data_IF_086128958207
#
_entry.id   IF_086128958207
#
_cell.length_a   1.000
_cell.length_b   1.000
_cell.length_c   1.000
_cell.angle_alpha   90.00
_cell.angle_beta   90.00
_cell.angle_gamma   90.00
#
_symmetry.space_group_name_H-M   'P 1'
#
loop_
_entity.id
_entity.type
_entity.pdbx_description
1 polymer ?
#
# COMPACT_ATOMS: atom_id res chain seq x y z
N UNK A 1 8.05 1.96 -30.33
CA UNK A 1 8.02 2.52 -28.35
C UNK A 1 6.60 1.81 -28.42
N UNK A 2 7.32 0.66 -27.36
CA UNK A 2 6.17 -0.39 -26.50
C UNK A 2 6.26 0.55 -25.22
N UNK A 3 4.31 0.64 -25.25
CA UNK A 3 4.21 1.43 -23.90
C UNK A 3 4.06 0.30 -22.56
N UNK A 4 5.45 0.13 -21.75
CA UNK A 4 5.04 -0.84 -20.96
C UNK A 4 3.49 -0.42 -20.49
N UNK A 5 2.66 -1.29 -20.23
CA UNK A 5 1.48 -1.32 -19.42
C UNK A 5 2.15 -2.05 -17.91
N UNK A 6 2.06 -1.54 -17.09
CA UNK A 6 2.32 -1.56 -15.56
C UNK A 6 0.61 -2.70 -15.22
N UNK A 7 0.96 -4.26 -15.61
CA UNK A 7 0.02 -4.96 -15.26
C UNK A 7 0.29 -6.61 -14.02
N UNK A 8 -0.85 -5.49 -13.38
CA UNK A 8 -0.93 -7.50 -13.10
C UNK A 8 -0.82 -8.24 -13.84
N UNK A 9 -0.15 -9.77 -13.17
CA UNK A 9 -0.95 -10.82 -14.03
C UNK A 9 -1.56 -11.77 -12.79
N UNK A 10 -2.87 -12.13 -13.16
CA UNK A 10 -3.11 -13.31 -12.46
C UNK A 10 -2.71 -14.88 -13.09
N UNK A 11 -2.46 -15.38 -12.24
CA UNK A 11 -1.44 -16.67 -12.86
C UNK A 11 -3.04 -17.57 -12.05
N UNK A 12 -3.56 -18.98 -12.99
CA UNK A 12 -3.93 -19.82 -12.05
C UNK A 12 -2.97 -21.11 -11.75
N UNK A 13 -2.59 -20.86 -10.32
CA UNK A 13 -1.69 -22.23 -10.02
C UNK A 13 -1.89 -23.73 -10.33
N UNK A 14 -3.46 -23.91 -10.27
CA UNK A 14 -3.98 -25.38 -10.81
C UNK A 14 -3.58 -25.35 -12.56
N UNK A 15 -3.95 -24.97 -13.55
CA UNK A 15 -3.44 -25.08 -14.83
C UNK A 15 -1.74 -24.29 -15.34
N UNK A 16 -1.52 -23.62 -13.98
CA UNK A 16 -0.34 -23.27 -15.04
C UNK A 16 -0.36 -22.43 -16.07
N UNK A 17 -1.07 -21.68 -16.29
CA UNK A 17 -1.59 -20.64 -17.26
C UNK A 17 -2.09 -19.40 -16.90
N UNK A 18 -1.19 -18.39 -17.47
CA UNK A 18 -1.13 -17.20 -17.29
C UNK A 18 -2.46 -16.45 -17.66
N UNK A 19 -3.86 -16.21 -16.67
CA UNK A 19 -5.04 -15.62 -17.20
C UNK A 19 -4.56 -14.38 -17.95
N UNK A 20 -4.91 -13.77 -18.90
CA UNK A 20 -4.97 -13.00 -19.51
C UNK A 20 -5.98 -11.52 -19.21
N UNK A 21 -5.99 -11.42 -17.82
CA UNK A 21 -6.56 -10.58 -17.38
C UNK A 21 -5.90 -9.10 -16.84
N UNK A 22 -5.80 -8.63 -17.53
CA UNK A 22 -5.28 -7.16 -17.25
C UNK A 22 -5.97 -6.01 -16.69
N UNK A 23 -5.49 -5.66 -15.75
CA UNK A 23 -6.20 -4.64 -14.44
C UNK A 23 -5.93 -3.69 -15.40
N UNK A 24 -7.62 -3.21 -15.62
CA UNK A 24 -7.76 -1.36 -16.47
C UNK A 24 -7.85 -0.50 -15.43
N UNK A 25 -7.50 0.66 -15.79
CA UNK A 25 -7.57 1.61 -14.66
C UNK A 25 -6.35 2.33 -13.70
N UNK A 26 -5.30 1.32 -13.99
CA UNK A 26 -4.15 1.49 -12.93
C UNK A 26 -3.64 3.74 -12.99
N UNK A 27 -3.23 4.02 -12.15
CA UNK A 27 -3.02 5.63 -12.38
C UNK A 27 -1.91 5.99 -13.15
N UNK A 28 -2.23 7.03 -14.12
CA UNK A 28 -1.43 7.53 -15.34
C UNK A 28 0.09 7.72 -14.92
N UNK A 29 0.25 8.34 -13.47
CA UNK A 29 1.34 8.86 -12.66
C UNK A 29 2.58 8.11 -12.92
N UNK A 30 2.49 6.77 -13.03
CA UNK A 30 3.44 6.00 -13.15
C UNK A 30 3.92 5.92 -15.09
N UNK A 31 3.05 6.19 -15.63
CA UNK A 31 3.58 6.12 -17.20
C UNK A 31 4.29 7.99 -17.31
N UNK A 32 3.36 8.78 -16.87
CA UNK A 32 3.85 10.32 -17.57
C UNK A 32 4.82 10.89 -16.31
N UNK A 33 4.74 10.26 -14.82
CA UNK A 33 6.41 10.49 -14.86
C UNK A 33 7.34 9.64 -14.80
N UNK A 34 8.03 8.17 -15.31
CA UNK A 34 8.17 7.23 -14.60
C UNK A 34 9.62 7.53 -14.36
N UNK A 35 10.54 8.47 -14.79
CA UNK A 35 11.63 9.29 -13.92
C UNK A 35 11.24 9.65 -12.39
N UNK A 36 10.04 9.53 -11.92
CA UNK A 36 10.10 10.27 -10.45
C UNK A 36 9.54 9.30 -9.62
N UNK A 37 8.97 7.63 -10.71
CA UNK A 37 8.25 7.20 -9.65
C UNK A 37 8.55 5.80 -9.81
N UNK A 38 9.28 5.41 -10.54
CA UNK A 38 10.51 4.05 -10.58
C UNK A 38 10.72 3.52 -9.48
N UNK A 39 11.28 3.61 -8.47
CA UNK A 39 11.35 3.25 -7.00
C UNK A 39 10.92 2.58 -6.33
N UNK A 40 8.95 3.57 -7.18
CA UNK A 40 8.12 3.27 -6.02
C UNK A 40 6.57 2.39 -6.77
N UNK A 41 7.35 1.21 -8.12
CA UNK A 41 6.32 1.19 -8.95
C UNK A 41 5.96 -0.07 -7.87
N UNK A 42 6.20 -0.67 -6.84
CA UNK A 42 5.41 -1.69 -5.87
C UNK A 42 4.26 -1.41 -5.84
N UNK A 43 3.48 -2.45 -5.42
CA UNK A 43 1.76 -2.56 -5.23
C UNK A 43 1.71 -3.41 -4.22
N UNK A 44 0.37 -3.01 -3.17
CA UNK A 44 0.21 -3.61 -2.76
C UNK A 44 -0.82 -3.78 -2.88
N UNK A 45 -1.92 -5.18 -2.30
CA UNK A 45 -3.27 -5.59 -2.30
C UNK A 45 -3.67 -6.61 -1.24
N UNK A 46 -5.37 -6.33 -1.34
CA UNK A 46 -5.60 -7.72 -0.57
C UNK A 46 -6.90 -8.03 -1.38
N UNK A 47 -8.33 -8.89 -0.86
CA UNK A 47 -8.91 -9.31 -1.60
C UNK A 47 -10.13 -9.66 -0.70
N UNK A 48 -11.03 -8.92 -0.64
CA UNK A 48 -12.21 -9.33 0.24
C UNK A 48 -12.81 -10.62 -0.11
N UNK A 49 -13.79 -11.39 0.58
CA UNK A 49 -14.74 -12.65 0.34
C UNK A 49 -15.96 -12.61 -0.57
N UNK A 50 -16.01 -11.17 -1.47
CA UNK A 50 -16.81 -11.06 -2.52
C UNK A 50 -15.44 -10.86 -3.34
N UNK A 51 -14.49 -11.42 -3.85
CA UNK A 51 -13.54 -11.55 -4.87
C UNK A 51 -13.10 -10.12 -5.32
N UNK A 52 -13.57 -9.07 -4.78
CA UNK A 52 -13.02 -7.47 -5.16
C UNK A 52 -11.58 -7.48 -4.19
N UNK A 53 -10.85 -7.23 -5.28
CA UNK A 53 -9.17 -6.87 -5.27
C UNK A 53 -9.20 -4.92 -4.90
N UNK A 54 -8.76 -4.57 -3.86
CA UNK A 54 -8.28 -3.35 -2.54
C UNK A 54 -6.46 -3.53 -3.63
N UNK A 55 -6.59 -2.49 -4.44
CA UNK A 55 -4.81 -2.35 -4.63
C UNK A 55 -4.46 -0.67 -4.16
N UNK A 56 -3.41 -0.85 -3.93
CA UNK A 56 -2.46 0.48 -3.51
C UNK A 56 -1.49 0.54 -4.21
N UNK A 57 -1.08 1.72 -4.47
CA UNK A 57 0.98 1.70 -5.18
C UNK A 57 1.28 2.64 -3.71
N UNK A 58 2.56 2.33 -3.92
CA UNK A 58 3.40 2.84 -3.12
C UNK A 58 3.37 4.50 -2.54
N UNK A 59 3.68 5.00 -4.30
CA UNK A 59 3.62 6.07 -4.28
C UNK A 59 2.22 7.22 -4.43
N UNK A 60 1.02 6.59 -4.69
CA UNK A 60 -0.33 6.91 -4.56
C UNK A 60 -1.33 6.83 -3.65
N UNK A 61 -1.72 7.84 -3.78
CA UNK A 61 -2.63 8.52 -2.45
C UNK A 61 -4.31 7.69 -2.42
N UNK A 62 -4.55 7.01 -3.21
CA UNK A 62 -5.33 5.85 -3.66
C UNK A 62 -5.30 4.64 -3.65
N UNK A 63 -6.69 3.74 -3.18
CA UNK A 63 -6.63 2.80 -2.86
C UNK A 63 -8.06 2.46 -4.20
N UNK A 64 -7.90 1.57 -5.38
CA UNK A 64 -8.50 1.29 -6.19
C UNK A 64 -9.23 0.15 -5.98
N UNK A 65 -10.49 0.20 -6.04
CA UNK A 65 -11.26 -1.38 -5.69
C UNK A 65 -11.83 -2.05 -7.33
N UNK A 66 -11.54 -3.19 -7.24
CA UNK A 66 -11.81 -3.81 -8.67
C UNK A 66 -12.89 -4.94 -8.27
N UNK A 67 -14.07 -5.15 -8.94
CA UNK A 67 -14.71 -6.26 -8.93
C UNK A 67 -14.37 -7.89 -8.63
N UNK A 68 -14.58 -8.70 -8.95
CA UNK A 68 -14.49 -10.53 -9.09
C UNK A 68 -13.95 -10.54 -10.89
N UNK A 69 -14.78 -9.48 -11.58
CA UNK A 69 -13.95 -9.69 -13.00
C UNK A 69 -12.70 -8.57 -13.38
N UNK A 70 -12.28 -7.99 -12.35
CA UNK A 70 -10.99 -7.01 -12.44
C UNK A 70 -11.79 -5.75 -13.20
N UNK A 71 -12.73 -5.41 -13.02
CA UNK A 71 -13.34 -4.19 -13.56
C UNK A 71 -13.35 -2.93 -12.25
N UNK A 72 -12.76 -2.07 -12.46
CA UNK A 72 -12.45 -0.68 -11.65
C UNK A 72 -14.34 -0.65 -11.24
N UNK A 73 -14.81 -0.50 -9.72
CA UNK A 73 -15.67 -0.03 -8.80
C UNK A 73 -15.55 1.29 -8.44
N UNK A 74 -14.51 1.65 -8.17
CA UNK A 74 -14.35 2.99 -7.33
C UNK A 74 -12.89 3.02 -7.00
N UNK A 75 -12.52 4.71 -6.48
CA UNK A 75 -11.19 4.64 -5.43
C UNK A 75 -11.75 5.68 -4.59
N UNK A 76 -10.82 5.09 -3.45
CA UNK A 76 -11.22 6.02 -2.44
C UNK A 76 -9.17 6.44 -1.38
N UNK A 77 -9.06 7.13 -0.73
CA UNK A 77 -7.80 7.50 -0.21
C UNK A 77 -7.17 8.75 -0.57
N UNK A 78 -6.65 9.60 0.55
CA UNK A 78 -5.49 10.57 0.51
C UNK A 78 -4.55 10.64 1.06
N UNK A 79 -3.54 11.54 0.95
CA UNK A 79 -2.72 11.57 1.38
C UNK A 79 -2.68 11.11 2.78
N UNK A 80 -1.00 10.46 3.43
CA UNK A 80 -0.65 10.10 4.72
C UNK A 80 -0.13 11.70 5.55
N UNK A 81 -0.85 11.71 6.63
CA UNK A 81 -0.32 12.93 7.46
C UNK A 81 0.88 13.06 7.57
N UNK A 82 1.39 14.10 7.20
CA UNK A 82 3.25 14.54 7.51
C UNK A 82 4.01 13.54 6.43
N UNK A 83 3.64 13.40 4.98
CA UNK A 83 4.19 12.14 4.36
C UNK A 83 4.85 12.79 3.69
N UNK A 84 6.15 12.75 3.14
CA UNK A 84 7.38 13.62 2.69
C UNK A 84 7.16 12.56 0.78
N UNK A 85 6.41 13.03 0.30
CA UNK A 85 6.36 12.65 -1.22
C UNK A 85 7.05 13.40 -2.16
N UNK A 86 8.24 14.33 -1.70
CA UNK A 86 9.08 14.99 -2.41
C UNK A 86 10.05 14.15 -3.30
N UNK A 87 9.85 13.33 -3.87
CA UNK A 87 10.67 12.36 -4.43
C UNK A 87 11.60 12.58 -5.68
N UNK A 88 12.80 11.97 -5.00
CA UNK A 88 13.89 12.64 -6.35
C UNK A 88 13.32 11.80 -7.72
N UNK A 89 14.01 12.57 -8.76
CA UNK A 89 13.89 12.31 -10.28
C UNK A 89 15.41 11.46 -10.33
N UNK A 90 14.73 10.36 -11.08
CA UNK A 90 15.85 9.31 -11.69
C UNK A 90 16.42 10.22 -13.20
N UNK A 91 17.84 10.75 -12.82
CA UNK A 91 18.59 11.62 -13.94
C UNK A 91 19.62 10.16 -14.87
N UNK A 92 19.98 10.41 -15.81
CA UNK A 92 21.03 9.96 -16.09
C UNK A 92 22.43 9.02 -15.95
N UNK A 93 23.04 10.39 -14.64
CA UNK A 93 24.34 9.74 -13.90
C UNK A 93 24.30 8.95 -12.46
N UNK A 94 23.16 9.07 -11.57
CA UNK A 94 23.07 9.25 -10.54
C UNK A 94 21.48 8.66 -10.15
N UNK A 95 21.24 7.54 -11.12
CA UNK A 95 19.83 6.53 -10.91
C UNK A 95 19.96 6.44 -9.63
N UNK A 96 20.88 5.73 -9.38
CA UNK A 96 21.19 4.47 -7.79
C UNK A 96 21.31 5.17 -6.63
N UNK A 97 21.42 6.66 -6.53
CA UNK A 97 21.30 7.55 -5.64
C UNK A 97 20.21 8.28 -5.39
N UNK A 98 19.05 8.41 -6.28
CA UNK A 98 17.41 8.55 -6.31
C UNK A 98 16.73 7.67 -6.02
N UNK A 99 17.32 6.18 -6.50
CA UNK A 99 16.60 5.19 -5.79
C UNK A 99 16.31 4.86 -4.76
N UNK A 100 18.00 4.84 -3.92
CA UNK A 100 18.20 4.76 -2.62
C UNK A 100 17.40 5.91 -1.59
N UNK A 101 17.62 7.46 -2.61
CA UNK A 101 16.57 8.41 -1.30
C UNK A 101 15.20 8.28 -1.40
N UNK A 102 14.47 7.31 -2.57
CA UNK A 102 13.33 7.47 -2.55
C UNK A 102 12.48 6.41 -1.75
N UNK A 103 13.39 5.03 -1.22
CA UNK A 103 13.15 3.89 -0.65
C UNK A 103 13.20 4.43 0.81
N UNK A 104 14.58 4.96 1.06
CA UNK A 104 15.37 5.34 2.59
C UNK A 104 14.71 6.42 3.11
N UNK A 105 14.50 7.52 2.58
CA UNK A 105 14.36 9.18 3.27
C UNK A 105 12.97 9.28 2.83
N UNK A 106 12.08 8.74 2.02
CA UNK A 106 10.81 9.92 1.25
C UNK A 106 9.64 9.12 2.20
N UNK A 107 8.39 9.10 2.28
CA UNK A 107 7.56 8.72 2.39
C UNK A 107 6.69 7.69 1.78
N UNK A 108 6.34 6.59 1.48
CA UNK A 108 5.59 5.67 0.77
C UNK A 108 4.30 4.46 1.20
N UNK A 109 3.46 4.09 0.56
CA UNK A 109 2.79 3.53 1.19
C UNK A 109 3.16 1.79 1.36
N UNK A 110 2.89 0.91 2.56
CA UNK A 110 3.84 -0.34 1.89
C UNK A 110 3.23 -1.38 2.50
N UNK A 111 1.99 -1.32 2.85
CA UNK A 111 0.75 -2.12 3.34
C UNK A 111 -0.82 -1.74 3.32
N UNK A 112 -1.44 -3.05 2.69
CA UNK A 112 -2.75 -2.76 2.62
C UNK A 112 -3.82 -3.61 3.38
N UNK A 113 -4.60 -3.67 4.56
CA UNK A 113 -5.29 -5.02 4.74
C UNK A 113 -7.20 -4.97 4.68
N UNK A 114 -7.44 -5.80 3.81
CA UNK A 114 -9.11 -5.21 4.01
C UNK A 114 -9.80 -6.45 5.17
N UNK A 115 -10.36 -6.11 6.06
CA UNK A 115 -10.74 -7.13 7.04
C UNK A 115 -12.55 -7.15 7.01
N UNK A 116 -12.52 -8.41 6.48
CA UNK A 116 -14.13 -8.86 5.97
C UNK A 116 -15.70 -8.55 6.68
N UNK A 117 -14.73 -9.35 8.34
CA UNK A 117 -15.96 -9.13 9.52
C UNK A 117 -16.29 -7.69 9.84
N UNK A 118 -15.92 -6.99 9.45
CA UNK A 118 -15.87 -5.47 10.10
C UNK A 118 -16.07 -4.73 8.50
N UNK A 119 -15.26 -4.31 7.57
CA UNK A 119 -15.81 -4.10 6.37
C UNK A 119 -15.06 -2.61 6.50
N UNK A 120 -12.99 -3.24 7.23
CA UNK A 120 -12.45 -1.80 7.35
C UNK A 120 -11.37 -1.99 6.57
N UNK A 121 -10.61 -1.40 5.61
CA UNK A 121 -9.53 -1.20 5.28
C UNK A 121 -8.22 -0.11 6.26
N UNK A 122 -7.35 -0.81 6.34
CA UNK A 122 -6.41 -0.52 6.33
C UNK A 122 -4.94 -0.09 5.59
N UNK A 123 -4.59 1.11 5.71
CA UNK A 123 -3.52 1.52 4.97
C UNK A 123 -2.39 1.87 5.80
N UNK A 124 -1.11 1.06 5.82
CA UNK A 124 0.32 1.71 6.41
C UNK A 124 1.00 2.42 5.40
N UNK A 125 1.50 3.53 6.04
CA UNK A 125 2.79 4.19 5.38
C UNK A 125 3.91 5.31 5.75
N UNK A 126 5.11 5.05 5.41
CA UNK A 126 5.89 5.94 5.66
C UNK A 126 5.73 7.12 5.79
N UNK A 127 5.92 7.58 6.72
CA UNK A 127 6.16 9.32 6.13
C UNK A 127 7.43 9.73 6.00
N UNK A 128 8.89 9.38 6.02
CA UNK A 128 10.05 9.74 5.75
C UNK A 128 10.95 9.72 6.79
N UNK A 129 12.40 9.63 6.60
CA UNK A 129 13.41 9.31 7.48
C UNK A 129 13.49 9.93 8.82
N UNK A 130 13.06 10.99 9.03
CA UNK A 130 13.03 11.87 9.59
C UNK A 130 12.00 12.36 10.82
N UNK A 131 11.13 11.03 10.59
CA UNK A 131 9.90 10.43 11.41
C UNK A 131 10.46 9.88 12.44
N UNK A 132 9.75 9.43 13.39
CA UNK A 132 9.88 8.46 14.62
C UNK A 132 8.88 7.54 14.51
N UNK A 133 8.18 7.44 13.56
CA UNK A 133 6.80 7.07 13.61
C UNK A 133 6.25 6.60 11.72
N UNK A 134 5.62 5.53 12.09
CA UNK A 134 4.85 5.74 10.75
C UNK A 134 2.93 5.68 10.79
N UNK A 135 2.72 6.07 9.61
CA UNK A 135 1.59 6.15 9.68
C UNK A 135 0.59 4.90 9.39
N UNK A 136 -1.04 5.32 10.00
CA UNK A 136 -1.60 3.90 9.76
C UNK A 136 -2.97 4.97 9.58
N UNK A 137 -3.76 4.59 8.10
CA UNK A 137 -4.79 5.14 7.58
C UNK A 137 -6.41 3.77 7.88
N UNK A 138 -7.33 4.22 8.55
CA UNK A 138 -8.13 3.84 8.56
C UNK A 138 -9.79 4.50 7.57
N UNK A 139 -10.29 2.68 6.83
CA UNK A 139 -11.28 3.41 6.26
C UNK A 139 -12.43 2.56 6.13
N UNK A 140 -13.79 3.08 5.88
CA UNK A 140 -14.71 2.15 6.11
C UNK A 140 -15.47 2.87 5.18
N UNK A 141 -16.10 2.07 3.98
CA UNK A 141 -17.41 2.30 2.95
C UNK A 141 -16.39 3.43 2.39
N UNK A 142 -14.97 3.29 1.56
CA UNK A 142 -13.80 4.42 1.17
C UNK A 142 -14.26 5.84 1.94
N UNK A 143 -14.61 5.60 3.21
CA UNK A 143 -14.34 6.92 4.31
C UNK A 143 -13.38 7.31 4.98
N UNK A 144 -12.39 8.23 5.33
CA UNK A 144 -11.25 8.08 6.26
C UNK A 144 -11.91 7.92 7.33
N UNK A 145 -11.62 7.51 8.35
CA UNK A 145 -12.27 7.30 10.02
C UNK A 145 -10.56 7.87 10.64
N UNK A 146 -9.78 7.37 10.11
CA UNK A 146 -8.22 7.73 10.73
C UNK A 146 -7.35 7.78 10.31
N UNK A 147 -6.10 8.77 10.84
CA UNK A 147 -4.90 8.46 9.79
C UNK A 147 -3.61 9.18 11.12
N UNK A 148 -3.33 8.23 11.81
CA UNK A 148 -2.77 8.23 13.23
C UNK A 148 -1.62 7.55 13.27
N UNK A 149 -0.67 8.47 13.88
CA UNK A 149 0.89 7.56 14.00
C UNK A 149 0.94 5.96 14.59
N UNK A 150 1.66 5.33 14.35
CA UNK A 150 2.05 4.03 15.11
C UNK A 150 3.48 3.95 14.96
N UNK A 151 4.31 2.65 15.50
CA UNK A 151 5.41 2.36 15.66
C UNK A 151 5.85 1.85 14.08
N UNK A 152 7.34 2.01 13.61
CA UNK A 152 7.93 1.81 12.43
C UNK A 152 7.44 0.28 12.17
N UNK A 153 7.19 -0.14 10.64
CA UNK A 153 6.65 -0.88 10.04
C UNK A 153 5.50 -1.43 10.09
N UNK A 154 4.40 -1.13 11.36
CA UNK A 154 3.29 -1.51 11.92
C UNK A 154 2.30 -1.79 10.46
N UNK A 155 1.86 -2.72 10.51
CA UNK A 155 0.31 -3.28 9.78
C UNK A 155 -0.18 -4.28 10.57
N UNK A 156 -1.69 -3.67 10.08
CA UNK A 156 -2.52 -4.60 10.43
C UNK A 156 -2.81 -6.53 10.05
N UNK A 157 -2.73 -7.20 10.46
CA UNK A 157 -2.91 -8.45 10.11
C UNK A 157 -3.90 -9.45 10.06
N UNK A 158 -4.68 -8.81 11.26
CA UNK A 158 -6.29 -9.73 11.07
C UNK A 158 -6.96 -8.93 12.10
N UNK A 159 -7.94 -9.79 12.45
CA UNK A 159 -9.14 -9.68 13.70
C UNK A 159 -9.57 -10.58 14.27
N UNK A 160 -9.79 -10.93 15.41
CA UNK A 160 -10.71 -11.28 16.18
C UNK A 160 -11.57 -10.79 17.31
N UNK A 161 -12.09 -10.83 17.18
CA UNK A 161 -13.78 -10.21 17.94
C UNK A 161 -13.20 -9.75 19.00
N UNK A 162 -13.23 -8.68 19.31
CA UNK A 162 -13.73 -7.47 19.00
C UNK A 162 -12.18 -6.41 18.38
N UNK A 163 -11.26 -7.49 18.64
CA UNK A 163 -10.04 -6.54 18.13
C UNK A 163 -9.23 -6.48 16.89
N UNK A 164 -8.76 -5.81 16.15
CA UNK A 164 -7.18 -6.07 15.39
C UNK A 164 -5.90 -6.02 15.90
N UNK A 165 -4.98 -6.63 15.34
CA UNK A 165 -3.67 -7.22 15.41
C UNK A 165 -3.24 -6.93 14.63
N UNK A 166 -1.71 -6.29 15.19
CA UNK A 166 -1.01 -6.11 14.40
C UNK A 166 0.41 -7.38 14.02
N UNK A 167 0.82 -7.05 13.22
CA UNK A 167 1.90 -8.29 12.64
C UNK A 167 3.24 -8.03 14.28
N UNK A 168 3.94 -9.05 14.46
CA UNK A 168 4.82 -8.88 14.86
C UNK A 168 6.04 -7.78 14.63
N UNK A 169 6.52 -7.04 15.77
CA UNK A 169 7.51 -5.92 15.92
C UNK A 169 8.32 -6.15 16.62
N UNK A 170 9.69 -6.18 16.40
CA UNK A 170 10.61 -6.54 17.13
C UNK A 170 11.40 -4.96 17.99
N UNK A 171 11.63 -5.53 19.10
CA UNK A 171 12.02 -4.15 19.66
C UNK A 171 13.32 -3.98 19.31
N UNK A 172 13.69 -2.35 19.20
CA UNK A 172 14.97 -2.57 18.71
C UNK A 172 16.33 -2.59 19.89
N UNK A 173 15.89 -2.32 21.55
CA UNK A 173 17.43 -2.50 22.05
C UNK A 173 17.37 -3.39 22.43
N UNK A 174 15.81 -4.65 23.59
CA UNK A 174 15.55 -5.72 24.02
C UNK A 174 15.66 -6.83 23.38
N UNK A 175 15.18 -6.62 22.04
CA UNK A 175 14.95 -7.90 21.33
C UNK A 175 13.57 -8.82 21.48
N UNK A 176 12.77 -7.39 22.16
CA UNK A 176 11.65 -8.30 22.52
C UNK A 176 10.53 -8.16 20.88
N UNK A 177 9.82 -9.04 21.24
CA UNK A 177 8.92 -9.42 20.04
C UNK A 177 7.44 -8.64 20.29
N UNK A 178 6.45 -7.83 19.93
CA UNK A 178 5.83 -7.29 20.91
C UNK A 178 4.37 -7.67 19.44
N UNK A 179 3.28 -7.39 20.33
CA UNK A 179 1.92 -7.60 19.08
C UNK A 179 1.18 -6.64 19.65
N UNK A 180 0.60 -5.63 18.95
CA UNK A 180 -0.58 -4.95 19.01
C UNK A 180 -1.83 -5.43 19.08
N UNK A 181 -2.60 -5.21 20.07
CA UNK A 181 -4.18 -5.36 20.04
C UNK A 181 -4.74 -3.87 20.08
N UNK A 182 -5.21 -3.58 19.58
CA UNK A 182 -6.59 -2.62 19.73
C UNK A 182 -8.21 -2.65 19.29
N UNK A 183 -8.78 -1.83 19.19
CA UNK A 183 -10.35 -1.51 19.04
C UNK A 183 -10.44 -0.31 17.85
N UNK A 184 -11.45 -0.14 17.59
CA UNK A 184 -12.20 0.82 16.92
C UNK A 184 -13.03 0.98 17.56
N UNK A 185 -13.28 2.69 18.02
CA UNK A 185 -14.39 3.03 19.07
C UNK A 185 -15.97 3.66 17.91
#
# INVERSE_FOLDING_TARGET
>A
AGTASVGFRVVNMTEGKALKSEIQGLPSMFSDDRAKYRALDFVMFDIDDQDNMYVGFAADSLVYVFDHNRKPKFAFGRSGVNMDTDYERFGSLDEMNAYRTNITKKGYYYWIEYIDETGVCFRSYKKGADSEYDGLQVYKDGKLLADCETPKGFKVVGYIAPYYYSQIIGGEEDGSLMVYRFKLD
#
